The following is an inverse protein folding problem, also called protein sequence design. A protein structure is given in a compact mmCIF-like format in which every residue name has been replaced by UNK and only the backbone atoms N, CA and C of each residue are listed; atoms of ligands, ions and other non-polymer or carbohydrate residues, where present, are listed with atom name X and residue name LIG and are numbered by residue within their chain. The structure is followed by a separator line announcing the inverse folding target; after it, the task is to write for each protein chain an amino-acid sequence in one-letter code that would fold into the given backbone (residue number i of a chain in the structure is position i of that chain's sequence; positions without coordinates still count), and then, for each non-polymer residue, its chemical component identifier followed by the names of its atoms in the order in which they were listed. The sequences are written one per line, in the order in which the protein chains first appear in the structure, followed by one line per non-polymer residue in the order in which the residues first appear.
data_IF_471744463207
#
_entry.id   IF_471744463207
#
_cell.length_a   1.000
_cell.length_b   1.000
_cell.length_c   1.000
_cell.angle_alpha   90.00
_cell.angle_beta   90.00
_cell.angle_gamma   90.00
#
_symmetry.space_group_name_H-M   'P 1'
#
loop_
_entity.id
_entity.type
_entity.pdbx_description
1 polymer ?
#
# COMPACT_ATOMS: atom_id res chain seq x y z
N UNK A 1 -28.63 -17.47 52.19
CA UNK A 1 -27.17 -17.69 52.42
C UNK A 1 -26.88 -18.05 50.95
N UNK A 2 -26.05 -17.42 50.29
CA UNK A 2 -25.28 -17.86 49.20
C UNK A 2 -24.44 -16.57 48.73
N UNK A 3 -23.37 -16.78 49.10
CA UNK A 3 -21.83 -15.75 48.79
C UNK A 3 -21.52 -15.92 47.35
N UNK A 4 -20.94 -14.90 46.80
CA UNK A 4 -19.91 -15.64 46.07
C UNK A 4 -19.78 -14.05 45.02
N UNK A 5 -18.24 -13.81 45.03
CA UNK A 5 -17.46 -12.87 44.59
C UNK A 5 -17.80 -12.68 43.26
N UNK A 6 -17.40 -11.15 42.77
CA UNK A 6 -16.87 -10.72 41.80
C UNK A 6 -16.37 -9.51 41.89
N UNK A 7 -15.18 -8.85 42.73
CA UNK A 7 -14.20 -8.81 42.10
C UNK A 7 -13.78 -7.69 40.83
N UNK A 8 -14.11 -6.49 41.53
CA UNK A 8 -13.03 -5.21 40.50
C UNK A 8 -12.55 -5.49 39.11
N UNK A 9 -13.46 -5.04 38.37
CA UNK A 9 -13.09 -4.81 37.34
C UNK A 9 -12.04 -3.40 37.00
N UNK A 10 -10.99 -2.95 36.73
CA UNK A 10 -10.16 -2.85 36.42
C UNK A 10 -10.80 -1.46 35.66
N UNK A 11 -10.83 -0.13 35.93
CA UNK A 11 -10.47 1.14 35.35
C UNK A 11 -9.52 1.40 34.20
N UNK A 12 -9.57 0.57 33.40
CA UNK A 12 -9.06 0.92 31.82
C UNK A 12 -9.23 2.11 31.75
N UNK A 13 -7.85 3.07 31.88
CA UNK A 13 -7.83 4.95 31.63
C UNK A 13 -8.74 5.04 30.29
N UNK A 14 -9.62 5.82 30.68
CA UNK A 14 -10.26 6.73 29.74
C UNK A 14 -9.68 7.03 28.62
N UNK A 15 -9.62 6.31 27.46
CA UNK A 15 -9.06 6.84 25.97
C UNK A 15 -10.49 7.90 25.69
N UNK A 16 -9.71 9.69 25.46
CA UNK A 16 -10.43 10.44 24.86
C UNK A 16 -11.50 10.00 23.89
N UNK A 17 -12.85 10.32 23.99
CA UNK A 17 -13.64 9.77 22.76
C UNK A 17 -13.07 10.67 21.81
N UNK A 18 -13.02 9.88 20.17
CA UNK A 18 -13.13 10.85 18.92
C UNK A 18 -13.15 11.94 18.69
N UNK A 19 -13.34 13.01 19.57
CA UNK A 19 -13.61 14.31 19.38
C UNK A 19 -14.21 15.01 17.65
N UNK A 20 -15.14 14.41 17.39
CA UNK A 20 -15.52 15.09 15.81
C UNK A 20 -15.67 16.85 15.98
N UNK A 21 -14.36 17.43 15.20
CA UNK A 21 -14.20 18.62 14.68
C UNK A 21 -15.04 18.59 13.74
N UNK A 22 -15.89 20.25 13.39
CA UNK A 22 -16.52 20.51 12.49
C UNK A 22 -15.98 20.62 11.60
N UNK A 23 -16.71 19.66 10.26
CA UNK A 23 -16.63 20.15 8.74
C UNK A 23 -16.23 21.52 8.05
N UNK A 24 -14.77 21.87 8.25
CA UNK A 24 -14.86 23.14 7.36
C UNK A 24 -15.04 23.07 6.16
N UNK A 25 -15.17 24.01 5.16
CA UNK A 25 -15.54 23.44 3.77
C UNK A 25 -14.10 23.70 3.17
N UNK A 26 -13.84 22.71 2.58
CA UNK A 26 -12.86 22.41 1.58
C UNK A 26 -12.14 23.47 1.20
N UNK A 27 -10.84 23.43 1.48
CA UNK A 27 -10.49 25.28 0.78
C UNK A 27 -10.24 25.22 -0.38
N UNK A 28 -9.23 26.39 -1.01
CA UNK A 28 -8.95 26.10 -2.41
C UNK A 28 -8.01 25.59 -2.85
N UNK A 29 -7.96 25.73 -4.03
CA UNK A 29 -7.46 24.16 -4.72
C UNK A 29 -5.79 24.18 -4.34
N UNK A 30 -5.15 23.14 -3.93
CA UNK A 30 -3.95 22.57 -4.37
C UNK A 30 -3.86 22.82 -5.76
N UNK A 31 -2.66 24.05 -7.00
CA UNK A 31 -2.59 23.78 -8.46
C UNK A 31 -3.23 22.67 -8.77
N UNK A 32 -4.34 23.07 -9.57
CA UNK A 32 -5.39 21.91 -10.48
C UNK A 32 -4.21 20.67 -10.77
N UNK A 33 -3.34 20.77 -11.45
CA UNK A 33 -2.15 19.59 -11.73
C UNK A 33 -1.79 18.41 -10.65
N UNK A 34 -1.96 18.95 -9.47
CA UNK A 34 -1.48 18.19 -7.77
C UNK A 34 -2.41 17.67 -7.54
N UNK A 35 -3.86 18.31 -7.90
CA UNK A 35 -5.37 17.40 -7.70
C UNK A 35 -5.46 16.07 -8.55
N UNK A 36 -5.21 16.98 -9.72
CA UNK A 36 -5.45 15.48 -11.00
C UNK A 36 -4.18 14.52 -10.64
N UNK A 37 -3.12 14.77 -10.68
CA UNK A 37 -1.67 14.15 -10.52
C UNK A 37 -2.44 13.24 -9.38
N UNK A 38 -2.91 13.12 -8.02
CA UNK A 38 -2.96 12.82 -6.97
C UNK A 38 -4.22 11.69 -7.48
N UNK A 39 -5.46 11.89 -8.09
CA UNK A 39 -6.68 11.79 -8.78
C UNK A 39 -5.57 10.04 -9.82
N UNK A 40 -5.16 10.47 -10.71
CA UNK A 40 -4.76 9.75 -11.31
C UNK A 40 -3.94 9.26 -10.96
N UNK A 41 -2.60 8.87 -10.02
CA UNK A 41 -1.84 8.56 -9.68
C UNK A 41 -1.34 7.15 -9.58
N UNK A 42 -2.51 5.96 -9.68
CA UNK A 42 -2.54 4.82 -9.93
C UNK A 42 -1.77 4.51 -11.76
N UNK A 43 -2.80 5.48 -11.95
CA UNK A 43 -2.71 5.24 -14.05
C UNK A 43 -1.36 5.64 -14.71
N UNK A 44 -0.51 7.18 -14.09
CA UNK A 44 0.53 7.88 -14.40
C UNK A 44 1.50 7.01 -14.24
N UNK A 45 2.25 6.06 -13.45
CA UNK A 45 3.11 4.97 -14.02
C UNK A 45 3.26 3.77 -14.64
N UNK A 46 2.31 3.98 -15.72
CA UNK A 46 1.61 2.89 -16.43
C UNK A 46 2.08 3.11 -18.01
N UNK A 47 2.26 3.79 -18.84
CA UNK A 47 2.54 4.29 -20.00
C UNK A 47 4.33 4.18 -19.80
N UNK A 48 4.75 4.68 -18.67
CA UNK A 48 6.06 4.84 -18.23
C UNK A 48 6.87 3.19 -18.22
N UNK A 49 6.07 2.64 -17.14
CA UNK A 49 6.48 1.35 -17.16
C UNK A 49 6.29 0.02 -18.70
N UNK A 50 5.48 0.74 -18.82
CA UNK A 50 5.21 -0.39 -20.57
C UNK A 50 6.15 0.50 -21.74
N UNK A 51 6.52 1.85 -21.34
CA UNK A 51 8.21 2.15 -22.20
C UNK A 51 9.14 1.17 -21.99
N UNK A 52 9.39 1.29 -20.80
CA UNK A 52 10.55 0.44 -20.09
C UNK A 52 10.30 -1.03 -20.67
N UNK A 53 9.61 -1.45 -20.51
CA UNK A 53 9.58 -2.81 -21.27
C UNK A 53 9.63 -2.95 -22.66
N UNK A 54 8.81 -2.10 -23.50
CA UNK A 54 8.83 -2.34 -24.88
C UNK A 54 10.39 -1.87 -25.50
N UNK A 55 10.99 -1.22 -25.32
CA UNK A 55 12.04 -0.04 -25.42
C UNK A 55 13.36 -0.70 -25.00
N UNK A 56 13.34 -1.15 -23.68
CA UNK A 56 14.68 -1.55 -22.38
C UNK A 56 14.50 -3.16 -22.21
N UNK A 57 15.55 -3.72 -22.52
CA UNK A 57 15.47 -5.31 -22.13
C UNK A 57 16.50 -5.62 -21.12
N UNK A 58 15.79 -6.60 -20.11
CA UNK A 58 16.76 -6.92 -18.71
C UNK A 58 17.36 -7.75 -18.96
N UNK A 59 18.23 -7.28 -18.05
CA UNK A 59 20.12 -7.69 -18.12
C UNK A 59 20.41 -8.80 -17.20
N UNK A 60 21.04 -9.80 -17.60
CA UNK A 60 21.50 -10.77 -16.51
C UNK A 60 22.65 -10.16 -15.13
N UNK A 61 22.61 -9.77 -14.23
CA UNK A 61 23.62 -9.48 -13.59
C UNK A 61 24.87 -9.80 -13.43
N UNK A 62 25.83 -9.33 -13.99
CA UNK A 62 27.17 -10.05 -14.63
C UNK A 62 27.14 -11.16 -15.66
N UNK A 63 26.19 -11.47 -16.01
CA UNK A 63 25.84 -12.69 -17.05
C UNK A 63 25.77 -13.85 -16.32
N UNK A 64 25.76 -13.85 -14.74
CA UNK A 64 25.41 -15.00 -13.85
C UNK A 64 24.16 -15.75 -13.63
N UNK A 65 23.76 -16.83 -13.93
CA UNK A 65 22.36 -16.96 -13.47
C UNK A 65 21.99 -17.55 -12.30
N UNK A 66 23.16 -17.59 -11.14
CA UNK A 66 23.01 -17.55 -10.20
C UNK A 66 22.73 -16.45 -8.97
N UNK A 67 23.29 -14.82 -9.62
CA UNK A 67 22.83 -13.82 -9.58
C UNK A 67 21.70 -13.14 -9.93
N UNK A 68 21.29 -13.39 -11.28
CA UNK A 68 19.75 -13.23 -11.54
C UNK A 68 19.16 -14.07 -10.62
N UNK A 69 18.91 -15.40 -10.10
CA UNK A 69 18.32 -15.48 -9.04
C UNK A 69 18.17 -15.32 -7.66
N UNK A 70 19.71 -14.52 -7.43
CA UNK A 70 19.56 -13.78 -6.24
C UNK A 70 18.89 -12.45 -6.40
N UNK A 71 19.15 -11.92 -7.42
CA UNK A 71 18.22 -9.86 -8.09
C UNK A 71 16.80 -10.52 -7.93
N UNK A 72 16.30 -11.72 -8.11
CA UNK A 72 14.98 -11.71 -8.25
C UNK A 72 14.40 -12.36 -6.76
N UNK A 73 15.09 -13.23 -6.33
CA UNK A 73 14.75 -12.97 -4.61
C UNK A 73 14.88 -11.92 -3.81
N UNK A 74 15.82 -10.82 -4.04
CA UNK A 74 15.88 -9.90 -3.61
C UNK A 74 14.68 -9.07 -3.25
N UNK A 75 14.40 -8.72 -5.31
CA UNK A 75 13.16 -7.67 -6.06
C UNK A 75 11.93 -8.24 -5.07
N UNK A 76 11.70 -9.89 -5.09
CA UNK A 76 10.40 -10.33 -4.27
C UNK A 76 10.37 -10.03 -3.05
N UNK A 77 11.79 -10.21 -2.54
CA UNK A 77 11.61 -9.57 -1.02
C UNK A 77 11.47 -7.96 -0.82
N UNK A 78 11.29 -7.48 -1.40
CA UNK A 78 11.62 -5.54 -1.44
C UNK A 78 10.09 -5.68 -1.93
N UNK A 79 9.46 -5.92 -2.59
CA UNK A 79 8.27 -5.96 -3.11
C UNK A 79 7.43 -6.86 -2.15
N UNK A 80 7.40 -7.42 -1.47
CA UNK A 80 6.40 -8.25 -0.39
C UNK A 80 6.74 -7.39 0.95
N UNK A 81 7.76 -6.80 1.65
CA UNK A 81 8.01 -5.79 2.59
C UNK A 81 7.38 -4.51 2.63
N UNK A 82 7.24 -4.23 0.71
CA UNK A 82 6.52 -2.70 0.48
C UNK A 82 4.77 -3.56 0.46
N UNK A 83 4.86 -4.15 0.42
CA UNK A 83 3.08 -5.11 0.76
C UNK A 83 3.01 -4.97 1.68
N UNK A 84 3.88 -5.60 2.69
CA UNK A 84 3.65 -5.60 3.92
C UNK A 84 3.26 -4.97 5.10
N UNK A 85 4.50 -3.43 4.17
CA UNK A 85 4.10 -1.92 5.21
C UNK A 85 2.59 -1.22 5.27
N UNK A 86 2.39 -1.96 3.67
CA UNK A 86 1.27 -1.24 3.29
C UNK A 86 -0.58 -2.06 3.87
N UNK A 87 -0.21 -3.26 4.10
CA UNK A 87 -0.84 -4.10 5.04
C UNK A 87 -1.06 -3.17 6.30
N UNK A 88 0.41 -3.44 6.98
CA UNK A 88 -0.07 -3.03 8.50
C UNK A 88 -0.54 -1.52 8.89
N UNK A 89 -0.23 -0.02 7.70
CA UNK A 89 -0.80 0.71 7.88
C UNK A 89 -2.32 0.75 7.95
N UNK A 90 -2.93 -0.82 7.02
CA UNK A 90 -4.57 -0.12 6.65
C UNK A 90 -4.88 -0.95 7.70
N UNK A 91 -4.74 -2.32 8.77
CA UNK A 91 -4.31 -2.99 9.53
C UNK A 91 -4.54 -2.45 11.14
N UNK A 92 -3.80 -2.03 11.14
CA UNK A 92 -3.43 -1.00 12.55
C UNK A 92 -4.36 0.32 12.76
N UNK A 93 -4.76 0.72 11.47
CA UNK A 93 -5.65 2.18 11.50
C UNK A 93 -7.16 1.57 11.47
N UNK A 94 -7.58 0.30 11.40
CA UNK A 94 -8.83 -0.28 11.09
C UNK A 94 -9.87 0.38 11.97
N UNK A 95 -9.69 0.58 13.32
CA UNK A 95 -10.40 1.34 13.83
C UNK A 95 -10.65 3.12 13.94
N UNK A 96 -9.97 3.55 12.83
CA UNK A 96 -9.62 5.10 12.68
C UNK A 96 -10.96 5.04 11.79
N UNK A 97 -11.88 5.84 11.87
CA UNK A 97 -13.04 6.27 10.74
C UNK A 97 -12.43 6.84 9.75
N UNK A 98 -13.36 7.12 8.73
CA UNK A 98 -13.32 7.84 7.84
C UNK A 98 -12.51 9.47 7.60
N UNK A 99 -12.47 9.91 8.73
CA UNK A 99 -12.67 11.43 9.41
C UNK A 99 -11.16 11.20 10.23
N UNK A 100 -10.88 10.43 10.84
CA UNK A 100 -9.81 10.30 11.88
C UNK A 100 -8.31 10.60 11.46
N UNK A 101 -7.65 10.67 11.95
CA UNK A 101 -6.54 11.14 11.85
C UNK A 101 -5.31 9.25 11.99
N UNK A 102 -4.82 8.93 10.93
CA UNK A 102 -3.97 7.62 11.00
C UNK A 102 -2.45 7.85 11.76
N UNK A 103 -2.43 7.81 13.06
CA UNK A 103 -1.61 7.36 13.89
C UNK A 103 -0.89 6.76 15.15
N UNK A 104 -1.49 5.09 13.97
CA UNK A 104 -1.07 4.13 14.62
C UNK A 104 -0.24 3.04 13.79
N UNK A 105 0.57 1.96 14.34
CA UNK A 105 1.64 1.36 13.64
C UNK A 105 2.32 1.82 12.98
N UNK A 106 2.64 1.66 11.38
CA UNK A 106 3.70 2.53 11.05
C UNK A 106 3.46 4.03 10.59
N UNK A 107 2.82 4.36 11.07
CA UNK A 107 2.25 6.03 11.03
C UNK A 107 3.38 6.39 11.91
N UNK A 108 3.54 5.58 13.02
CA UNK A 108 4.49 6.27 14.61
C UNK A 108 5.85 6.19 13.93
N UNK A 109 6.18 5.74 13.02
CA UNK A 109 7.56 5.89 12.42
C UNK A 109 7.93 6.55 10.93
N UNK A 110 6.23 6.45 10.25
CA UNK A 110 7.07 7.27 9.19
C UNK A 110 5.19 8.14 9.02
N UNK A 111 5.19 9.12 8.25
CA UNK A 111 4.49 9.90 7.82
C UNK A 111 3.32 8.99 6.75
N UNK A 112 4.14 8.70 5.82
CA UNK A 112 3.45 7.83 4.55
C UNK A 112 3.76 6.47 4.00
N UNK A 113 3.64 6.15 5.05
CA UNK A 113 3.91 4.25 5.21
C UNK A 113 3.08 3.87 3.51
N UNK A 114 1.88 4.28 3.29
CA UNK A 114 1.13 3.42 1.77
C UNK A 114 2.09 3.96 0.77
N UNK A 115 2.70 5.11 0.55
CA UNK A 115 3.50 5.67 -0.08
C UNK A 115 4.63 5.39 -0.26
N UNK A 116 5.55 4.98 1.21
CA UNK A 116 6.47 4.12 0.95
C UNK A 116 6.52 3.02 0.65
N UNK A 117 5.16 2.12 0.74
CA UNK A 117 5.22 0.94 0.83
C UNK A 117 5.15 0.60 -1.41
N UNK A 118 4.09 1.90 -1.82
CA UNK A 118 3.80 1.80 -3.29
C UNK A 118 5.71 1.65 -3.87
N UNK A 119 6.47 2.83 -3.53
CA UNK A 119 7.91 2.83 -3.76
C UNK A 119 8.73 1.59 -3.66
N UNK A 120 8.74 1.05 -2.52
CA UNK A 120 9.52 -0.54 -2.32
C UNK A 120 8.93 -1.72 -3.50
N UNK A 121 7.66 -1.55 -3.89
CA UNK A 121 7.14 -2.29 -4.62
C UNK A 121 7.82 -2.40 -5.96
N UNK A 122 7.64 -0.82 -6.36
CA UNK A 122 8.28 -0.25 -8.04
C UNK A 122 9.81 -0.69 -7.97
N UNK A 123 10.39 -0.22 -6.59
CA UNK A 123 11.94 -0.26 -6.52
C UNK A 123 11.97 -2.26 -6.96
N UNK A 124 11.48 -3.01 -6.17
CA UNK A 124 11.81 -4.15 -6.18
C UNK A 124 11.33 -4.78 -7.20
N UNK A 125 10.48 -4.80 -8.19
CA UNK A 125 10.26 -4.78 -9.34
C UNK A 125 11.27 -4.23 -10.62
N UNK A 126 12.11 -3.32 -9.98
CA UNK A 126 13.14 -2.80 -10.87
C UNK A 126 14.03 -3.82 -10.73
N UNK A 127 14.07 -4.18 -9.51
CA UNK A 127 15.54 -4.99 -9.17
C UNK A 127 15.21 -6.15 -9.49
N UNK A 128 14.07 -7.03 -9.81
CA UNK A 128 13.73 -8.10 -10.99
C UNK A 128 13.94 -7.41 -12.10
N UNK A 129 13.30 -6.64 -12.46
CA UNK A 129 13.63 -6.54 -14.42
C UNK A 129 15.65 -5.98 -14.52
N UNK A 130 15.90 -5.75 -13.26
CA UNK A 130 17.62 -5.99 -13.35
C UNK A 130 18.17 -4.87 -14.71
N UNK A 131 17.83 -3.79 -14.48
CA UNK A 131 18.51 -2.30 -15.99
C UNK A 131 18.77 -0.90 -15.20
N UNK A 132 19.81 -0.59 -15.52
CA UNK A 132 20.40 0.69 -14.76
C UNK A 132 19.32 1.57 -15.49
N UNK A 133 18.89 1.67 -16.92
CA UNK A 133 18.14 2.47 -17.47
C UNK A 133 16.71 2.64 -17.03
N UNK A 134 16.08 1.55 -16.47
CA UNK A 134 14.79 0.79 -15.41
C UNK A 134 14.37 2.40 -14.13
N UNK A 135 15.45 1.82 -13.61
CA UNK A 135 16.09 2.79 -12.30
C UNK A 135 15.96 4.27 -12.48
N UNK A 136 16.34 4.82 -13.56
CA UNK A 136 16.69 6.11 -13.54
C UNK A 136 14.88 6.65 -13.79
N UNK A 137 14.47 5.82 -14.60
CA UNK A 137 13.31 6.36 -15.51
C UNK A 137 12.30 6.20 -14.33
N UNK A 138 11.86 4.94 -13.75
CA UNK A 138 10.89 4.63 -12.99
C UNK A 138 10.91 5.29 -11.58
N UNK A 139 12.15 5.45 -11.19
CA UNK A 139 12.59 5.74 -9.35
C UNK A 139 12.10 6.93 -9.14
N UNK A 140 13.09 7.96 -9.36
CA UNK A 140 13.10 9.64 -9.37
C UNK A 140 11.39 9.96 -9.97
N UNK A 141 11.14 9.71 -10.92
CA UNK A 141 9.63 10.69 -11.38
C UNK A 141 8.51 9.93 -10.48
N UNK A 142 9.06 8.65 -10.07
CA UNK A 142 7.60 8.17 -8.93
C UNK A 142 7.90 8.91 -7.59
N UNK A 143 9.32 8.63 -6.86
CA UNK A 143 9.85 9.69 -5.61
C UNK A 143 9.26 10.81 -5.96
N UNK A 144 9.38 11.51 -6.74
CA UNK A 144 8.95 13.25 -7.03
C UNK A 144 7.26 13.05 -6.74
N UNK A 145 6.41 12.81 -7.49
CA UNK A 145 5.34 12.29 -8.03
C UNK A 145 4.81 12.09 -6.51
N UNK A 146 5.57 11.42 -5.52
CA UNK A 146 4.78 11.05 -4.43
C UNK A 146 5.39 12.07 -3.09
N UNK A 147 6.18 12.98 -3.43
CA UNK A 147 6.60 13.32 -2.62
C UNK A 147 5.85 15.37 -3.12
N UNK A 148 5.48 15.35 -4.07
CA UNK A 148 4.24 16.45 -4.67
C UNK A 148 2.96 16.18 -3.60
N UNK A 149 2.71 14.53 -4.23
CA UNK A 149 1.12 14.36 -3.27
C UNK A 149 1.40 14.80 -1.94
N UNK A 150 2.27 13.90 -1.25
CA UNK A 150 2.42 14.01 0.36
C UNK A 150 2.37 15.72 0.67
N UNK A 151 2.84 16.11 0.33
CA UNK A 151 3.07 17.38 0.11
C UNK A 151 1.61 18.32 0.40
N UNK A 152 0.79 18.65 -0.41
CA UNK A 152 -0.39 18.49 -0.61
C UNK A 152 -1.21 17.82 0.69
N UNK A 153 -1.26 16.91 0.88
CA UNK A 153 -1.68 15.84 1.89
C UNK A 153 -1.65 16.46 3.28
N UNK A 154 -0.09 16.89 3.58
CA UNK A 154 -0.18 17.18 4.91
C UNK A 154 -0.68 18.92 5.08
N UNK A 155 -0.32 19.40 3.76
CA UNK A 155 -0.89 20.95 3.51
C UNK A 155 -2.55 20.80 4.39
N UNK A 156 -3.31 19.56 3.68
CA UNK A 156 -4.81 19.44 3.63
C UNK A 156 -5.08 19.05 5.47
N UNK A 157 -4.26 18.06 5.81
CA UNK A 157 -4.54 17.61 7.22
C UNK A 157 -3.69 18.71 8.25
N UNK A 158 -2.56 19.42 8.02
CA UNK A 158 -2.49 20.77 8.90
C UNK A 158 -3.33 21.67 9.40
N UNK A 159 -4.57 21.90 7.81
CA UNK A 159 -5.72 22.77 8.32
C UNK A 159 -7.18 22.50 8.63
N UNK A 160 -6.97 20.75 8.84
CA UNK A 160 -7.83 20.10 8.98
C UNK A 160 -8.04 19.75 10.67
N UNK A 161 -7.10 19.13 11.37
CA UNK A 161 -6.66 18.59 12.03
C UNK A 161 -5.72 19.60 12.95
N UNK A 162 -5.95 20.36 13.05
CA UNK A 162 -4.75 21.77 13.59
C UNK A 162 -3.91 21.64 14.61
N UNK A 163 -4.49 20.84 16.00
CA UNK A 163 -3.72 20.59 17.21
C UNK A 163 -3.04 18.97 16.99
N UNK A 164 -4.31 18.11 16.78
CA UNK A 164 -4.10 16.96 16.70
C UNK A 164 -2.67 16.35 15.77
N UNK A 165 -2.69 17.02 14.81
CA UNK A 165 -1.74 16.80 13.68
C UNK A 165 0.05 17.91 13.93
N UNK A 166 -0.48 18.78 14.41
CA UNK A 166 0.92 19.33 15.05
C UNK A 166 1.15 18.64 16.21
N UNK A 167 0.51 17.92 17.19
CA UNK A 167 1.60 17.29 18.06
C UNK A 167 1.98 15.87 16.99
N UNK A 168 1.03 15.16 16.66
CA UNK A 168 1.63 14.11 15.73
C UNK A 168 3.13 14.25 14.90
N UNK A 169 3.12 15.39 14.41
CA UNK A 169 4.75 16.32 13.88
C UNK A 169 5.66 15.80 14.65
N UNK A 170 5.64 16.52 16.18
CA UNK A 170 6.41 16.62 17.23
C UNK A 170 7.39 15.45 17.91
N UNK A 171 6.63 14.14 17.19
CA UNK A 171 7.13 12.80 17.46
C UNK A 171 7.91 12.86 16.88
N UNK A 172 8.93 13.88 16.02
CA UNK A 172 10.01 13.21 15.66
C UNK A 172 9.41 12.08 13.98
N UNK A 173 8.18 12.56 13.40
CA UNK A 173 7.81 11.09 12.59
C UNK A 173 8.48 11.63 10.95
N UNK A 174 9.27 10.90 10.53
CA UNK A 174 9.70 11.34 8.96
C UNK A 174 8.92 10.86 8.16
N UNK A 175 9.20 11.42 6.99
CA UNK A 175 7.76 11.43 5.47
C UNK A 175 8.26 9.93 5.38
N UNK A 176 9.13 9.66 4.89
CA UNK A 176 9.15 8.23 4.22
C UNK A 176 10.23 7.41 4.92
N UNK A 177 11.67 7.73 5.16
CA UNK A 177 12.10 7.01 5.70
C UNK A 177 11.89 6.93 7.52
N UNK A 178 11.45 5.16 7.79
CA UNK A 178 11.43 5.26 9.01
C UNK A 178 12.13 5.26 10.39
N UNK A 179 11.73 6.42 11.38
CA UNK A 179 12.45 6.50 12.18
C UNK A 179 12.65 5.22 13.46
N UNK A 180 13.39 4.26 13.01
CA UNK A 180 13.59 2.88 14.18
C UNK A 180 13.35 3.25 15.33
N UNK A 181 13.61 4.40 15.92
CA UNK A 181 13.44 4.87 17.62
C UNK A 181 11.97 4.52 17.81
N UNK A 182 11.06 4.48 16.72
CA UNK A 182 10.12 4.37 17.65
C UNK A 182 9.17 3.14 16.95
N UNK A 183 10.01 2.02 16.79
CA UNK A 183 9.54 0.82 16.24
C UNK A 183 8.98 0.14 17.32
N UNK A 184 9.34 0.28 18.84
CA UNK A 184 8.46 -0.23 19.63
C UNK A 184 6.97 1.02 19.60
N UNK A 185 6.46 1.99 19.75
CA UNK A 185 5.67 2.45 19.70
C UNK A 185 4.54 2.09 18.42
N UNK A 186 5.32 1.68 17.01
CA UNK A 186 4.27 0.99 16.06
C UNK A 186 4.02 -0.49 16.58
N UNK A 187 4.54 -1.04 17.32
CA UNK A 187 4.16 -2.75 17.69
C UNK A 187 3.09 -2.11 18.47
N UNK A 188 3.17 -1.71 19.39
CA UNK A 188 2.25 -0.58 20.80
C UNK A 188 0.95 -0.90 20.04
N UNK A 189 1.15 0.18 19.14
CA UNK A 189 -0.19 0.85 19.04
C UNK A 189 -0.99 -0.18 17.91
N UNK A 190 -0.47 -1.18 17.55
CA UNK A 190 -0.68 -2.02 15.76
C UNK A 190 -1.95 -2.82 16.26
N UNK A 191 -2.41 -3.23 17.64
CA UNK A 191 -3.86 -3.75 18.12
C UNK A 191 -4.89 -2.99 18.14
N UNK A 192 -5.75 -3.61 18.08
CA UNK A 192 -6.27 -4.34 17.10
C UNK A 192 -6.19 -4.12 15.86
N UNK A 193 -5.86 -5.39 15.25
CA UNK A 193 -5.22 -5.35 13.91
C UNK A 193 -6.71 -5.73 12.75
N UNK A 194 -7.15 -4.95 12.36
CA UNK A 194 -8.36 -5.21 11.06
C UNK A 194 -8.05 -5.58 9.88
N UNK A 195 -7.63 -7.19 10.19
CA UNK A 195 -7.42 -8.12 8.70
C UNK A 195 -8.18 -7.72 7.90
N UNK A 196 -9.86 -7.77 8.03
CA UNK A 196 -10.67 -7.37 7.31
C UNK A 196 -10.53 -6.52 6.66
N UNK A 197 -10.32 -4.91 6.92
CA UNK A 197 -9.95 -3.65 6.27
C UNK A 197 -8.49 -3.95 5.27
N UNK A 198 -7.79 -4.50 6.02
CA UNK A 198 -6.06 -4.81 5.17
C UNK A 198 -6.48 -5.34 4.17
N UNK A 199 -7.05 -6.42 3.64
CA UNK A 199 -7.27 -6.52 2.94
C UNK A 199 -7.80 -6.40 1.66
N UNK A 200 -9.33 -6.08 2.25
CA UNK A 200 -10.19 -4.49 1.18
C UNK A 200 -9.76 -4.45 0.49
N UNK A 201 -8.31 -3.22 1.22
CA UNK A 201 -7.90 -1.87 0.57
C UNK A 201 -6.75 -2.67 0.20
N UNK A 202 -5.66 -3.69 0.02
CA UNK A 202 -4.89 -4.28 -0.33
C UNK A 202 -4.71 -5.22 -1.47
N UNK A 203 -5.70 -6.44 -1.62
CA UNK A 203 -6.05 -7.10 -2.74
C UNK A 203 -5.70 -7.11 -4.22
N UNK A 204 -5.91 -5.63 -4.60
CA UNK A 204 -5.24 -5.00 -5.95
C UNK A 204 -4.30 -4.91 -6.16
N UNK A 205 -3.12 -4.38 -4.87
CA UNK A 205 -1.92 -4.21 -5.10
C UNK A 205 -0.86 -5.99 -4.91
N UNK A 206 -1.82 -6.37 -3.85
CA UNK A 206 -1.29 -7.48 -3.76
C UNK A 206 -1.22 -8.67 -4.86
N UNK A 207 -2.18 -8.70 -5.55
CA UNK A 207 -2.17 -9.31 -6.73
C UNK A 207 -1.02 -8.45 -8.07
N UNK A 208 -1.45 -7.27 -8.15
CA UNK A 208 -1.03 -6.70 -8.89
C UNK A 208 0.65 -6.94 -9.20
N UNK A 209 1.24 -6.91 -8.08
CA UNK A 209 2.99 -6.61 -7.63
C UNK A 209 3.43 -8.49 -8.40
N UNK A 210 1.95 -9.08 -7.85
CA UNK A 210 2.68 -10.26 -8.38
C UNK A 210 2.46 -10.99 -9.41
N UNK A 211 1.45 -10.99 -10.41
CA UNK A 211 1.13 -10.50 -11.34
C UNK A 211 2.37 -10.03 -12.37
N UNK A 212 3.18 -8.64 -11.90
CA UNK A 212 4.02 -8.04 -12.32
C UNK A 212 5.12 -8.80 -12.66
N UNK A 213 5.57 -9.80 -11.35
CA UNK A 213 6.75 -10.24 -10.85
C UNK A 213 6.61 -11.81 -12.20
N UNK A 214 5.33 -11.81 -12.25
CA UNK A 214 5.12 -13.56 -13.51
C UNK A 214 5.11 -12.45 -14.74
N UNK A 215 5.04 -11.25 -15.04
CA UNK A 215 4.85 -11.27 -16.16
C UNK A 215 6.64 -11.03 -16.60
N UNK A 216 6.97 -10.50 -15.56
CA UNK A 216 8.67 -9.97 -16.08
C UNK A 216 9.31 -11.08 -15.95
N UNK A 217 9.41 -12.48 -15.26
CA UNK A 217 9.73 -13.75 -15.34
C UNK A 217 9.46 -14.15 -16.50
N UNK A 218 8.55 -14.41 -16.81
CA UNK A 218 8.07 -14.84 -18.41
C UNK A 218 8.70 -14.28 -19.58
N UNK A 219 8.80 -12.31 -19.43
CA UNK A 219 9.36 -11.58 -20.55
C UNK A 219 10.68 -11.90 -20.27
N UNK A 220 11.87 -12.41 -19.05
CA UNK A 220 13.18 -12.36 -19.38
C UNK A 220 13.18 -13.96 -20.09
N UNK A 221 12.40 -14.49 -19.43
CA UNK A 221 12.45 -16.15 -19.69
C UNK A 221 12.39 -16.13 -21.44
N UNK A 222 11.30 -15.76 -22.03
CA UNK A 222 11.35 -15.70 -23.87
C UNK A 222 12.57 -14.68 -23.64
N UNK A 223 12.84 -13.90 -23.67
CA UNK A 223 14.27 -12.98 -24.35
C UNK A 223 15.58 -13.58 -23.84
N UNK A 224 15.34 -14.68 -22.63
CA UNK A 224 16.87 -15.36 -22.44
C UNK A 224 17.11 -16.89 -23.15
N UNK A 225 15.81 -17.34 -23.63
CA UNK A 225 15.44 -18.82 -23.82
C UNK A 225 15.42 -18.96 -24.97
N UNK A 226 14.58 -17.55 -25.84
CA UNK A 226 13.77 -17.60 -26.72
C UNK A 226 12.81 -18.17 -26.47
N UNK A 227 11.58 -17.64 -27.45
CA UNK A 227 9.81 -17.81 -27.40
C UNK A 227 9.89 -19.65 -27.16
N UNK A 228 10.16 -20.49 -27.76
CA UNK A 228 9.72 -22.04 -28.47
C UNK A 228 10.41 -22.63 -27.43
N UNK A 229 11.32 -22.26 -26.74
CA UNK A 229 12.33 -23.13 -25.73
C UNK A 229 11.29 -22.81 -24.00
N UNK A 230 10.97 -20.98 -23.77
CA UNK A 230 10.72 -20.73 -22.83
C UNK A 230 8.98 -21.29 -22.49
N UNK A 231 8.28 -21.74 -23.89
CA UNK A 231 6.71 -22.28 -24.01
C UNK A 231 6.26 -22.39 -22.56
N UNK A 232 6.94 -23.90 -22.04
CA UNK A 232 5.98 -24.33 -20.91
C UNK A 232 6.32 -23.39 -19.76
N UNK A 233 7.57 -22.37 -19.48
CA UNK A 233 7.37 -21.47 -18.59
C UNK A 233 6.52 -20.22 -18.62
N UNK A 234 6.24 -19.84 -19.49
CA UNK A 234 5.50 -18.85 -19.95
C UNK A 234 4.09 -19.19 -19.90
N UNK A 235 3.85 -20.41 -20.08
CA UNK A 235 2.40 -20.93 -19.83
C UNK A 235 2.32 -21.39 -18.01
N UNK A 236 3.27 -21.97 -17.85
CA UNK A 236 2.89 -21.73 -15.83
C UNK A 236 2.89 -20.26 -15.39
N UNK A 237 3.45 -19.44 -15.50
CA UNK A 237 3.86 -18.20 -15.22
C UNK A 237 1.98 -17.57 -15.48
N UNK A 238 2.18 -17.97 -17.09
CA UNK A 238 0.36 -17.23 -17.32
C UNK A 238 -0.94 -18.11 -16.84
N UNK A 239 -0.80 -19.42 -16.02
CA UNK A 239 -1.52 -19.47 -15.28
C UNK A 239 -1.30 -19.23 -14.07
N UNK A 240 -0.54 -19.08 -13.34
CA UNK A 240 -0.44 -17.91 -11.92
C UNK A 240 -0.82 -17.08 -11.95
N UNK A 241 -0.80 -16.24 -13.32
CA UNK A 241 -0.97 -15.31 -13.22
C UNK A 241 -2.59 -14.76 -13.46
N UNK A 242 -3.22 -15.61 -14.20
CA UNK A 242 -4.44 -16.04 -14.41
C UNK A 242 -5.18 -16.69 -12.93
N UNK A 243 -4.64 -16.64 -12.20
CA UNK A 243 -5.55 -17.74 -11.23
C UNK A 243 -5.20 -15.97 -10.33
N UNK A 244 -4.56 -15.85 -10.45
CA UNK A 244 -4.71 -14.42 -9.40
C UNK A 244 -5.44 -13.33 -9.84
N UNK A 245 -5.49 -13.00 -11.50
CA UNK A 245 -6.62 -12.21 -11.93
C UNK A 245 -7.95 -12.91 -11.69
N UNK A 246 -8.65 -13.92 -11.84
CA UNK A 246 -9.55 -14.99 -10.89
C UNK A 246 -9.88 -14.89 -9.71
N UNK A 247 -8.60 -14.67 -8.70
CA UNK A 247 -8.73 -14.50 -7.18
C UNK A 247 -9.17 -13.41 -6.96
N UNK A 248 -8.86 -12.02 -8.26
CA UNK A 248 -8.78 -10.45 -7.52
C UNK A 248 -10.31 -9.99 -8.26
N UNK A 249 -10.86 -10.90 -9.17
CA UNK A 249 -12.45 -10.76 -9.60
C UNK A 249 -13.16 -11.13 -9.09
N UNK A 250 -12.97 -12.27 -7.96
CA UNK A 250 -13.81 -12.79 -7.48
C UNK A 250 -14.11 -12.03 -5.93
N UNK A 251 -12.43 -11.65 -5.61
CA UNK A 251 -12.87 -10.76 -4.74
C UNK A 251 -13.21 -9.44 -4.98
N UNK A 252 -13.66 -8.85 -6.31
CA UNK A 252 -13.98 -7.64 -6.55
C UNK A 252 -15.53 -7.62 -6.22
N UNK A 253 -15.67 -9.31 -6.66
CA UNK A 253 -17.34 -8.90 -7.01
C UNK A 253 -18.00 -9.37 -5.31
N UNK A 254 -17.08 -10.42 -4.95
CA UNK A 254 -17.44 -10.26 -3.43
C UNK A 254 -17.94 -8.98 -3.03
N UNK A 255 -16.66 -8.00 -2.34
CA UNK A 255 -16.65 -6.51 -2.07
C UNK A 255 -17.98 -5.61 -2.88
N UNK A 256 -18.14 -6.01 -4.20
CA UNK A 256 -19.86 -5.34 -4.57
C UNK A 256 -21.11 -5.86 -3.64
N UNK A 257 -21.06 -7.20 -3.91
CA UNK A 257 -22.19 -8.37 -2.87
C UNK A 257 -22.73 -7.54 -1.68
N UNK A 258 -20.98 -7.30 -0.72
CA UNK A 258 -20.66 -6.90 0.41
C UNK A 258 -21.61 -5.61 0.58
N UNK A 259 -21.43 -4.31 -0.56
CA UNK A 259 -22.10 -3.35 -0.32
C UNK A 259 -23.21 -3.18 -0.47
N UNK A 260 -23.88 -4.11 -1.43
CA UNK A 260 -24.99 -3.98 -1.67
C UNK A 260 -25.97 -3.94 -0.82
N UNK A 261 -25.58 -5.62 -0.08
CA UNK A 261 -26.30 -6.00 1.12
C UNK A 261 -26.43 -5.00 2.50
N UNK A 262 -25.50 -4.47 3.01
CA UNK A 262 -25.60 -3.45 3.29
C UNK A 262 -26.48 -2.23 3.86
N UNK A 263 -26.33 -1.78 2.24
CA UNK A 263 -27.22 -0.78 2.07
C UNK A 263 -28.70 -0.74 1.98
N UNK A 264 -29.29 -2.31 1.54
CA UNK A 264 -30.18 -2.33 1.44
C UNK A 264 -30.94 -3.07 3.44
N UNK A 265 -30.40 -3.65 4.06
CA UNK A 265 -30.39 -3.55 5.23
C UNK A 265 -30.54 -2.07 6.06
N UNK A 266 -29.74 -1.23 5.20
CA UNK A 266 -29.78 0.59 6.36
C UNK A 266 -30.70 0.69 5.83
N UNK A 267 -31.61 0.70 4.64
CA UNK A 267 -32.86 1.31 4.63
C UNK A 267 -34.04 0.91 4.72
N UNK A 268 -34.27 -1.09 4.94
CA UNK A 268 -35.03 -1.31 6.26
C UNK A 268 -35.22 -0.99 7.24
N UNK A 269 -34.31 -0.14 8.04
CA UNK A 269 -34.23 0.04 9.64
C UNK A 269 -34.58 1.46 9.79
N UNK A 270 -34.67 2.12 8.70
CA UNK A 270 -34.80 3.91 8.91
C UNK A 270 -36.26 3.68 8.82
N UNK A 271 -37.04 3.19 8.11
CA UNK A 271 -38.19 2.92 8.08
C UNK A 271 -39.24 2.66 8.61
N UNK A 272 -39.50 2.07 10.13
CA UNK A 272 -39.84 1.66 10.90
C UNK A 272 -39.71 2.46 11.88
#
# INVERSE_FOLDING_TARGET
MKNTEKSTIVEAGSLSPPLSAPLAKPPPDAAPLIVWVRRYRRYLPVPLVLFVIVFLRPTVPLGSPGLDTLTDILGVGICALGQWLRMWAWGSNAAVGKWGVRDRGPYTMMRHPLYAGNFLIVLGLSVVFHNLWAYLLLLPPFAYMYHAITNMEEKRLRRRFTEDYREYREHDVPRFLPALHNLHSAFSTTLPFGWGLAWRKEYESSCGWLAGVMILEAYQGILLRGWAANWPYTLTWGMLAGLIGVTALLLRQWKKATRTHGATASSSASGS
#
